data_IF_836918546251
#
_entry.id   IF_836918546251
#
_cell.length_a   1.000
_cell.length_b   1.000
_cell.length_c   1.000
_cell.angle_alpha   90.00
_cell.angle_beta   90.00
_cell.angle_gamma   90.00
#
_symmetry.space_group_name_H-M   'P 1'
#
loop_
_entity.id
_entity.type
_entity.pdbx_description
1 polymer ?
#
# COMPACT_ATOMS: atom_id res chain seq x y z
N UNK A 1 14.37 1.00 17.94
CA UNK A 1 13.88 -0.05 18.20
C UNK A 1 13.56 -0.42 19.71
N UNK A 2 13.00 -1.68 19.94
CA UNK A 2 12.44 -1.69 21.36
C UNK A 2 11.45 -1.14 21.53
N UNK A 3 10.65 -0.30 20.58
CA UNK A 3 9.33 0.00 20.68
C UNK A 3 8.44 -1.44 20.12
N UNK A 4 7.01 -1.30 20.95
CA UNK A 4 6.16 -2.15 20.54
C UNK A 4 5.24 -1.51 19.05
N UNK A 5 4.89 -2.54 18.13
CA UNK A 5 4.22 -2.47 16.81
C UNK A 5 2.80 -1.39 17.09
N UNK A 6 2.28 -1.60 18.16
CA UNK A 6 1.15 -0.24 18.33
C UNK A 6 1.06 0.96 18.48
N UNK A 7 2.66 1.07 19.28
CA UNK A 7 3.01 2.16 19.12
C UNK A 7 3.61 3.22 17.67
N UNK A 8 4.21 2.08 17.06
CA UNK A 8 4.10 2.75 15.77
C UNK A 8 2.71 3.31 14.96
N UNK A 9 1.47 2.11 15.54
CA UNK A 9 0.25 2.54 14.63
C UNK A 9 -0.45 3.87 15.38
N UNK A 10 -0.23 4.19 16.86
CA UNK A 10 -0.53 5.57 17.59
C UNK A 10 0.59 6.33 17.13
N UNK A 11 1.16 6.38 16.80
CA UNK A 11 2.30 7.20 16.16
C UNK A 11 2.29 8.60 14.85
N UNK A 12 1.56 7.45 14.37
CA UNK A 12 0.78 7.04 12.39
C UNK A 12 -0.20 8.15 12.82
N UNK A 13 -1.48 7.51 13.49
CA UNK A 13 -2.31 7.91 14.07
C UNK A 13 -2.84 9.27 14.05
N UNK A 14 -1.46 9.70 15.43
CA UNK A 14 -2.07 10.54 15.21
C UNK A 14 -1.14 12.11 14.94
N UNK A 15 -0.09 11.85 14.22
CA UNK A 15 0.52 12.42 12.82
C UNK A 15 -0.30 12.92 11.82
N UNK A 16 -1.48 11.77 11.26
CA UNK A 16 -2.36 11.90 9.93
C UNK A 16 -3.43 12.90 10.72
N UNK A 17 -3.81 12.55 12.22
CA UNK A 17 -4.67 13.23 12.60
C UNK A 17 -4.31 15.08 12.60
N UNK A 18 -3.68 15.24 13.04
CA UNK A 18 -3.08 16.51 13.32
C UNK A 18 -2.97 17.11 11.91
N UNK A 19 -2.18 16.23 11.36
CA UNK A 19 -1.87 17.26 9.56
C UNK A 19 -3.36 17.39 8.61
N UNK A 20 -4.47 16.61 8.65
CA UNK A 20 -5.43 16.25 8.30
C UNK A 20 -5.92 17.40 8.87
N UNK A 21 -6.07 17.87 10.17
CA UNK A 21 -6.94 18.84 10.68
C UNK A 21 -6.46 20.31 10.27
N UNK A 22 -4.78 19.90 10.12
CA UNK A 22 -4.35 21.49 9.51
C UNK A 22 -4.64 21.67 7.92
N UNK A 23 -4.53 20.57 7.38
CA UNK A 23 -4.78 20.54 5.75
C UNK A 23 -7.07 21.12 5.59
N UNK A 24 -7.39 20.59 6.85
CA UNK A 24 -8.95 21.10 6.30
C UNK A 24 -9.17 22.31 7.09
N UNK A 25 -8.10 22.93 7.75
CA UNK A 25 -8.39 24.39 8.85
C UNK A 25 -7.78 25.71 6.91
N UNK A 26 -6.75 25.00 6.45
CA UNK A 26 -6.14 25.45 5.80
C UNK A 26 -6.76 25.72 4.44
N UNK A 27 -7.71 24.94 3.67
CA UNK A 27 -8.34 25.03 2.76
C UNK A 27 -9.85 24.70 2.93
N UNK A 28 -10.45 24.97 3.91
CA UNK A 28 -12.00 24.69 4.53
C UNK A 28 -11.72 25.35 5.70
N UNK A 29 -12.13 26.73 5.88
CA UNK A 29 -11.98 26.69 7.34
C UNK A 29 -13.39 27.41 8.02
N UNK A 30 -14.44 27.41 6.94
CA UNK A 30 -15.56 27.21 7.03
C UNK A 30 -16.43 25.94 7.68
N UNK A 31 -15.93 24.90 7.37
CA UNK A 31 -16.28 23.74 7.38
C UNK A 31 -15.96 22.80 9.15
N UNK A 32 -16.63 23.51 9.98
CA UNK A 32 -16.88 22.55 11.31
C UNK A 32 -17.08 21.27 11.27
N UNK A 33 -17.64 20.82 9.99
CA UNK A 33 -18.51 19.25 9.96
C UNK A 33 -17.53 17.88 9.60
N UNK A 34 -16.51 18.88 9.25
CA UNK A 34 -15.09 17.82 8.46
C UNK A 34 -14.90 17.22 9.59
N UNK A 35 -14.52 16.01 9.42
CA UNK A 35 -13.54 15.10 11.03
C UNK A 35 -12.09 14.75 10.28
N UNK A 36 -11.32 15.34 11.24
CA UNK A 36 -9.61 14.86 11.06
C UNK A 36 -9.46 13.88 11.67
N UNK A 37 -10.10 13.01 11.96
CA UNK A 37 -9.78 11.69 11.97
C UNK A 37 -9.54 10.52 11.00
N UNK A 38 -8.38 10.19 10.90
CA UNK A 38 -7.74 9.40 10.30
C UNK A 38 -7.56 8.09 11.09
N UNK A 39 -8.77 6.94 10.79
CA UNK A 39 -9.23 5.44 11.09
C UNK A 39 -7.84 4.96 10.44
N UNK A 40 -6.90 4.43 11.07
CA UNK A 40 -6.38 3.29 10.76
C UNK A 40 -6.56 2.07 11.05
N UNK A 41 -6.39 1.34 9.69
CA UNK A 41 -6.65 -0.09 10.13
C UNK A 41 -4.98 -0.54 10.13
N UNK A 42 -4.74 0.04 11.18
CA UNK A 42 -3.32 -0.57 11.20
C UNK A 42 -2.72 -1.75 11.26
N UNK A 43 -2.41 -2.30 9.54
CA UNK A 43 -1.87 -3.49 9.69
C UNK A 43 -0.83 -3.06 9.13
N UNK A 44 0.02 -3.28 10.70
CA UNK A 44 1.45 -3.37 10.45
C UNK A 44 2.43 -4.46 11.02
N UNK A 45 3.05 -5.07 9.81
CA UNK A 45 3.94 -6.33 10.47
C UNK A 45 5.57 -5.81 10.48
N UNK A 46 5.96 -6.53 11.03
CA UNK A 46 7.41 -6.23 11.52
C UNK A 46 8.34 -7.61 11.56
N UNK A 47 9.93 -7.35 10.70
CA UNK A 47 10.24 -8.36 10.96
C UNK A 47 9.78 -9.59 10.26
N UNK A 48 9.86 -11.25 10.64
CA UNK A 48 9.62 -12.26 10.21
C UNK A 48 8.09 -12.51 10.38
N UNK A 49 7.76 -11.59 10.20
CA UNK A 49 5.66 -11.55 10.10
C UNK A 49 5.33 -10.83 9.18
N UNK A 50 6.08 -9.82 8.04
CA UNK A 50 5.82 -8.87 7.06
C UNK A 50 5.24 -9.64 5.94
N UNK A 51 5.68 -11.03 5.83
CA UNK A 51 5.19 -11.40 4.82
C UNK A 51 3.07 -11.60 4.89
N UNK A 52 2.69 -11.92 6.00
CA UNK A 52 1.66 -12.04 7.10
C UNK A 52 0.61 -10.74 6.11
N UNK A 53 -0.53 -11.35 5.59
CA UNK A 53 -0.89 -10.32 5.05
C UNK A 53 -2.27 -9.67 5.84
N UNK A 54 -2.36 -8.05 5.97
CA UNK A 54 -2.98 -7.58 7.37
C UNK A 54 -3.21 -8.12 8.53
N UNK A 55 -1.63 -8.45 8.94
CA UNK A 55 -1.23 -8.39 10.31
C UNK A 55 -1.08 -6.98 10.99
N UNK A 56 -2.24 -7.19 12.03
CA UNK A 56 -2.43 -6.08 12.73
C UNK A 56 -1.46 -5.67 13.76
N UNK A 57 -0.86 -4.30 14.03
CA UNK A 57 -0.17 -4.39 15.31
C UNK A 57 -0.40 -4.54 16.38
N UNK A 58 0.83 -5.10 16.91
CA UNK A 58 1.00 -6.25 18.48
C UNK A 58 1.65 -5.35 18.73
N UNK A 59 1.78 -6.17 20.54
CA UNK A 59 2.96 -5.97 21.38
C UNK A 59 4.22 -6.13 21.40
N UNK A 60 4.54 -7.10 20.22
CA UNK A 60 5.91 -7.16 19.68
C UNK A 60 6.87 -6.31 19.22
N UNK A 61 7.69 -6.65 19.96
CA UNK A 61 9.17 -5.17 19.49
C UNK A 61 9.68 -5.72 18.51
N UNK A 62 9.95 -4.28 17.82
CA UNK A 62 10.77 -4.15 16.88
C UNK A 62 12.15 -3.87 16.75
N UNK A 63 12.77 -4.58 16.52
CA UNK A 63 14.37 -4.67 16.62
C UNK A 63 14.89 -4.22 15.47
N UNK A 64 15.93 -3.75 15.52
CA UNK A 64 17.29 -2.80 14.80
C UNK A 64 17.55 -3.74 12.96
N UNK A 65 17.28 -3.31 12.19
CA UNK A 65 17.37 -4.07 11.02
C UNK A 65 15.95 -5.01 10.40
N UNK A 66 14.87 -4.85 11.56
CA UNK A 66 13.79 -5.00 11.12
C UNK A 66 13.00 -4.62 9.92
N UNK A 67 12.66 -4.78 8.54
CA UNK A 67 11.94 -4.43 7.66
C UNK A 67 10.22 -4.45 8.46
N UNK A 68 9.41 -2.96 8.46
CA UNK A 68 8.40 -2.62 8.76
C UNK A 68 7.47 -2.39 7.63
N UNK A 69 6.33 -3.17 6.97
CA UNK A 69 5.49 -3.06 6.69
C UNK A 69 4.04 -2.59 7.12
N UNK A 70 4.08 -1.03 6.21
CA UNK A 70 2.81 -0.52 6.82
C UNK A 70 1.77 0.13 5.93
N UNK A 71 0.79 -0.77 6.07
CA UNK A 71 -0.91 -0.27 5.07
C UNK A 71 -1.56 0.24 5.89
N UNK A 72 -2.00 2.05 5.13
CA UNK A 72 -2.45 2.78 5.35
C UNK A 72 -3.96 2.35 4.52
N UNK A 73 -4.50 1.49 4.64
CA UNK A 73 -5.91 0.62 4.19
C UNK A 73 -7.46 1.51 4.65
N UNK A 74 -7.71 2.21 3.38
CA UNK A 74 -9.20 3.34 3.86
C UNK A 74 -8.94 3.88 4.84
N UNK A 75 -7.60 4.04 5.41
CA UNK A 75 -7.43 5.81 6.54
C UNK A 75 -8.06 7.04 5.97
N UNK A 76 -7.49 7.42 4.99
CA UNK A 76 -8.33 8.65 4.93
C UNK A 76 -9.17 8.65 4.02
N UNK A 77 -10.39 9.43 4.51
CA UNK A 77 -11.88 9.34 4.59
C UNK A 77 -11.59 11.22 4.44
N UNK A 78 -12.39 11.34 3.20
CA UNK A 78 -12.89 12.48 2.93
C UNK A 78 -13.57 12.89 1.97
N UNK A 79 -14.54 13.13 2.24
CA UNK A 79 -16.05 13.22 1.72
C UNK A 79 -16.48 11.97 1.04
N UNK A 80 -15.93 10.95 1.94
CA UNK A 80 -16.60 9.22 1.87
C UNK A 80 -15.60 8.68 1.01
N UNK A 81 -14.43 9.24 0.58
CA UNK A 81 -13.82 8.67 -0.31
C UNK A 81 -12.68 7.97 0.13
N UNK A 82 -12.07 7.50 -0.24
CA UNK A 82 -11.35 6.24 0.69
C UNK A 82 -10.09 6.11 -0.20
N UNK A 83 -9.03 6.07 0.47
CA UNK A 83 -7.52 6.43 -0.14
C UNK A 83 -6.98 5.36 0.68
N UNK A 84 -5.70 4.84 0.57
CA UNK A 84 -5.07 4.42 0.92
C UNK A 84 -3.46 4.02 0.43
N UNK A 85 -2.62 3.68 1.22
CA UNK A 85 -0.78 3.62 0.21
C UNK A 85 -0.20 2.25 1.35
N UNK A 86 0.90 1.62 0.87
CA UNK A 86 1.24 1.25 1.65
C UNK A 86 3.03 1.61 1.25
N UNK A 87 3.67 1.26 2.49
CA UNK A 87 5.33 1.22 2.33
C UNK A 87 5.63 0.43 3.09
N UNK A 88 7.31 0.00 3.14
CA UNK A 88 7.93 -0.31 3.85
C UNK A 88 9.03 0.45 4.71
N UNK A 89 9.70 -0.20 5.75
CA UNK A 89 10.48 0.55 6.19
C UNK A 89 11.43 -0.32 7.20
N UNK A 90 13.15 -0.38 6.88
CA UNK A 90 13.60 -0.71 8.04
C UNK A 90 14.00 0.60 9.19
N UNK A 91 14.44 -0.91 10.27
CA UNK A 91 14.67 -0.05 11.54
C UNK A 91 16.00 0.39 11.65
N UNK A 92 16.44 1.27 11.30
CA UNK A 92 18.32 1.92 11.91
C UNK A 92 18.80 1.55 10.46
N UNK A 93 18.65 0.28 10.53
CA UNK A 93 19.49 -0.32 9.22
C UNK A 93 19.20 -1.61 8.48
N UNK A 94 19.58 -1.44 6.92
CA UNK A 94 19.08 -3.09 6.49
C UNK A 94 19.36 -3.99 6.24
N UNK A 95 19.72 -4.96 7.16
CA UNK A 95 20.71 -6.18 7.52
C UNK A 95 20.23 -6.91 6.20
N UNK A 96 19.23 -6.97 5.34
CA UNK A 96 19.30 -8.19 4.27
C UNK A 96 19.43 -7.60 3.33
N UNK A 97 20.26 -7.89 2.22
CA UNK A 97 20.51 -7.56 0.90
C UNK A 97 19.06 -8.01 -0.24
N UNK A 98 19.03 -9.02 0.06
CA UNK A 98 18.11 -9.66 -1.19
C UNK A 98 16.55 -8.91 -0.39
N UNK A 99 16.42 -8.56 0.69
CA UNK A 99 15.25 -7.87 0.98
C UNK A 99 14.86 -6.67 0.52
N UNK A 100 16.08 -5.59 0.21
CA UNK A 100 16.38 -4.62 -1.23
C UNK A 100 16.24 -5.20 -2.36
N UNK A 101 16.57 -6.31 -2.73
CA UNK A 101 16.39 -6.29 -4.26
C UNK A 101 14.59 -6.98 -3.97
N UNK A 102 14.26 -7.26 -3.81
CA UNK A 102 12.88 -7.82 -3.73
C UNK A 102 12.00 -6.63 -3.52
N UNK A 103 12.15 -5.58 -2.67
CA UNK A 103 11.66 -4.14 -2.44
C UNK A 103 11.90 -3.87 -3.91
N UNK A 104 12.73 -3.66 -4.24
CA UNK A 104 13.13 -2.91 -5.56
C UNK A 104 12.45 -2.95 -6.84
N UNK A 105 12.03 -4.80 -6.81
CA UNK A 105 11.61 -5.71 -7.80
C UNK A 105 9.80 -4.67 -7.78
N UNK A 106 9.61 -4.85 -6.35
CA UNK A 106 8.14 -4.60 -6.32
C UNK A 106 7.79 -2.73 -6.68
N UNK A 107 8.77 -1.67 -5.96
CA UNK A 107 8.85 -0.46 -6.69
C UNK A 107 8.48 -0.57 -8.51
N UNK A 108 9.32 -1.73 -9.23
CA UNK A 108 9.51 -1.71 -11.05
C UNK A 108 8.60 -2.03 -11.28
N UNK A 109 7.80 -2.80 -10.41
CA UNK A 109 6.40 -3.59 -11.24
C UNK A 109 5.11 -2.56 -10.81
N UNK A 110 5.13 -1.61 -9.73
CA UNK A 110 4.45 -0.64 -9.82
C UNK A 110 4.48 0.15 -10.80
N UNK A 111 5.46 0.35 -11.16
CA UNK A 111 5.87 1.34 -12.20
C UNK A 111 5.35 0.78 -13.69
N UNK A 112 5.88 0.18 -14.14
CA UNK A 112 5.66 -0.71 -15.19
C UNK A 112 3.85 -0.97 -15.11
N UNK A 113 2.88 -1.06 -13.80
CA UNK A 113 1.81 -1.19 -13.85
C UNK A 113 0.72 0.50 -14.13
N UNK A 114 1.49 1.38 -13.59
CA UNK A 114 1.30 3.01 -13.77
C UNK A 114 1.93 3.18 -15.34
N UNK A 115 2.62 2.90 -16.14
CA UNK A 115 3.55 2.91 -17.05
C UNK A 115 2.01 2.50 -18.30
N UNK A 116 1.38 1.85 -17.90
CA UNK A 116 0.51 1.36 -19.15
C UNK A 116 -1.09 1.43 -18.71
N UNK A 117 -1.35 1.75 -17.44
CA UNK A 117 -2.64 2.49 -16.77
C UNK A 117 -3.27 3.65 -17.92
N UNK A 118 -4.34 3.65 -18.51
CA UNK A 118 -4.92 4.27 -18.97
C UNK A 118 -5.95 3.72 -20.00
N UNK A 119 -7.19 4.91 -20.23
CA UNK A 119 -8.15 4.98 -20.63
C UNK A 119 -8.07 3.63 -22.17
N UNK A 120 -9.11 2.88 -22.19
CA UNK A 120 -8.95 1.64 -23.10
C UNK A 120 -8.16 0.71 -22.88
N UNK A 121 -7.59 0.54 -22.44
CA UNK A 121 -6.27 -0.38 -21.39
C UNK A 121 -7.73 -1.26 -20.96
N UNK A 122 -7.46 -2.83 -21.27
CA UNK A 122 -8.04 -3.63 -20.26
C UNK A 122 -7.36 -3.79 -18.99
N UNK A 123 -7.99 -3.94 -17.65
CA UNK A 123 -7.59 -4.13 -16.27
C UNK A 123 -6.30 -5.22 -16.41
N UNK A 124 -6.87 -6.44 -17.48
CA UNK A 124 -5.83 -7.73 -17.15
C UNK A 124 -4.24 -7.33 -17.75
N UNK A 125 -4.17 -6.39 -18.68
CA UNK A 125 -3.06 -5.64 -19.58
C UNK A 125 -2.19 -4.79 -18.65
N UNK A 126 -2.95 -4.18 -17.39
CA UNK A 126 -2.28 -3.84 -16.69
C UNK A 126 -1.45 -4.69 -15.33
N UNK A 127 -2.11 -5.65 -15.28
CA UNK A 127 -1.59 -6.83 -14.40
C UNK A 127 -0.75 -7.64 -14.91
N UNK A 128 -1.04 -7.77 -16.05
CA UNK A 128 0.59 -8.49 -17.30
C UNK A 128 1.90 -7.33 -16.98
N UNK A 129 1.49 -6.43 -17.43
CA UNK A 129 2.72 -5.70 -16.84
C UNK A 129 3.65 -5.46 -15.67
N UNK A 130 2.28 -5.69 -14.72
CA UNK A 130 3.33 -5.69 -13.42
C UNK A 130 3.66 -7.40 -13.32
N UNK A 131 2.68 -8.24 -13.65
CA UNK A 131 3.21 -9.63 -13.66
C UNK A 131 4.19 -10.10 -14.40
N UNK A 132 4.75 -9.53 -15.20
CA UNK A 132 5.89 -9.83 -15.98
C UNK A 132 7.30 -9.47 -15.99
N UNK A 133 7.10 -8.18 -15.04
CA UNK A 133 8.28 -7.39 -14.38
C UNK A 133 8.88 -8.39 -13.67
N UNK A 134 8.13 -8.88 -12.44
CA UNK A 134 7.98 -9.50 -11.35
C UNK A 134 8.90 -10.99 -11.76
N UNK A 135 8.24 -11.73 -12.54
CA UNK A 135 8.80 -13.02 -13.45
C UNK A 135 10.04 -12.48 -14.21
N UNK A 136 10.28 -11.65 -14.79
CA UNK A 136 11.79 -10.89 -15.38
C UNK A 136 12.85 -11.12 -14.44
N UNK A 137 12.46 -10.58 -13.29
CA UNK A 137 13.84 -10.57 -12.19
C UNK A 137 13.57 -11.74 -11.78
N UNK A 138 13.27 -12.99 -11.53
CA UNK A 138 13.38 -14.46 -11.48
C UNK A 138 12.04 -14.82 -10.47
N UNK A 139 11.55 -14.14 -9.32
CA UNK A 139 10.41 -14.00 -8.76
C UNK A 139 9.24 -14.77 -9.27
N UNK A 140 8.18 -15.81 -8.80
CA UNK A 140 7.10 -16.47 -9.08
C UNK A 140 6.26 -15.48 -9.67
N UNK A 141 5.22 -15.86 -10.72
CA UNK A 141 4.54 -14.97 -11.43
C UNK A 141 2.92 -14.60 -10.29
N UNK A 142 3.06 -13.25 -10.35
CA UNK A 142 1.65 -13.61 -9.32
C UNK A 142 0.26 -13.33 -9.68
N UNK A 143 -0.35 -14.19 -9.08
CA UNK A 143 -2.02 -14.32 -9.78
C UNK A 143 -2.59 -13.27 -8.99
N UNK A 144 -2.67 -12.98 -7.76
CA UNK A 144 -3.15 -11.68 -7.10
C UNK A 144 -3.14 -10.68 -8.00
N UNK A 145 -4.24 -9.43 -7.40
CA UNK A 145 -4.28 -8.38 -8.28
C UNK A 145 -3.27 -7.51 -7.74
N UNK A 146 -2.71 -6.71 -8.55
CA UNK A 146 -1.76 -5.62 -8.63
C UNK A 146 -2.85 -4.23 -8.18
N UNK A 147 -3.78 -4.11 -8.58
CA UNK A 147 -4.35 -2.67 -8.28
C UNK A 147 -5.73 -3.12 -7.91
N UNK A 148 -6.76 -2.05 -7.52
CA UNK A 148 -8.03 -1.72 -7.42
C UNK A 148 -8.40 -0.76 -7.81
N UNK A 149 -10.13 -0.24 -8.46
CA UNK A 149 -10.77 0.86 -8.36
C UNK A 149 -11.00 1.19 -6.47
N UNK A 150 -10.65 2.06 -6.59
CA UNK A 150 -11.29 3.02 -5.21
C UNK A 150 -12.20 4.38 -5.66
N UNK A 151 -12.94 4.20 -4.52
CA UNK A 151 -13.85 5.70 -4.74
C UNK A 151 -14.35 5.63 -3.30
N UNK A 152 -16.29 5.78 -3.15
CA UNK A 152 -16.30 5.67 -2.18
C UNK A 152 -16.35 4.13 -1.34
N UNK A 153 -16.42 3.04 -2.01
CA UNK A 153 -15.72 1.90 -1.40
C UNK A 153 -14.27 1.78 -1.34
N UNK A 154 -13.49 1.41 -0.10
CA UNK A 154 -12.11 1.12 -0.31
C UNK A 154 -11.48 0.12 -1.53
N UNK A 155 -12.47 -0.52 -1.77
CA UNK A 155 -12.20 -1.77 -2.74
C UNK A 155 -13.32 -1.57 -3.78
N UNK A 156 -13.33 -1.27 -5.18
CA UNK A 156 -14.45 -0.93 -6.02
C UNK A 156 -13.65 -1.58 -7.36
N UNK A 157 -14.50 -2.23 -8.19
CA UNK A 157 -14.57 -2.70 -9.23
C UNK A 157 -13.87 -1.44 -10.67
N UNK A 158 -13.18 -1.60 -11.70
CA UNK A 158 -12.10 -3.37 -11.81
C UNK A 158 -11.36 -3.31 -10.98
N UNK A 159 -10.86 -4.30 -10.86
CA UNK A 159 -9.69 -5.16 -10.09
C UNK A 159 -8.66 -5.37 -11.05
N UNK A 160 -7.96 -4.89 -10.65
CA UNK A 160 -6.34 -4.97 -11.69
C UNK A 160 -5.80 -6.19 -11.30
N UNK A 161 -6.80 -7.50 -12.06
CA UNK A 161 -5.89 -8.93 -11.97
C UNK A 161 -6.34 -9.61 -13.85
N UNK A 162 -5.22 -10.60 -13.36
CA UNK A 162 -5.21 -11.32 -14.53
C UNK A 162 -7.17 -12.50 -15.06
N UNK A 163 -7.00 -12.04 -16.56
CA UNK A 163 -8.86 -12.25 -17.05
C UNK A 163 -9.68 -11.04 -16.70
N UNK A 164 -9.30 -10.41 -16.35
CA UNK A 164 -10.62 -9.27 -15.60
C UNK A 164 -9.79 -8.28 -17.27
N UNK A 165 -10.89 -8.45 -18.19
CA UNK A 165 -11.41 -7.84 -19.78
C UNK A 165 -11.88 -6.21 -19.67
N UNK A 166 -12.12 -5.88 -18.52
CA UNK A 166 -12.83 -4.55 -18.16
C UNK A 166 -11.97 -3.66 -18.78
N UNK A 167 -12.52 -2.72 -19.65
CA UNK A 167 -12.08 -1.68 -20.25
C UNK A 167 -11.80 -0.32 -19.61
N UNK A 168 -10.65 -0.19 -19.12
CA UNK A 168 -10.80 1.59 -18.22
C UNK A 168 -11.29 2.47 -18.90
N UNK A 169 -11.53 3.01 -17.87
CA UNK A 169 -12.81 4.71 -18.58
C UNK A 169 -11.82 5.78 -17.75
N UNK A 170 -11.58 7.16 -18.58
CA UNK A 170 -11.75 8.20 -17.83
C UNK A 170 -12.37 8.44 -16.92
N UNK A 171 -11.88 8.96 -15.79
CA UNK A 171 -12.54 9.35 -14.51
C UNK A 171 -12.70 7.81 -13.65
N UNK A 172 -12.09 7.40 -13.98
CA UNK A 172 -11.51 5.55 -13.04
C UNK A 172 -10.46 6.44 -12.24
N UNK A 173 -10.78 6.00 -10.86
CA UNK A 173 -9.48 6.05 -9.91
C UNK A 173 -8.77 4.80 -9.12
N UNK A 174 -7.43 4.60 -9.32
CA UNK A 174 -7.02 3.13 -8.54
C UNK A 174 -5.98 3.53 -7.55
N UNK A 175 -6.25 2.50 -6.80
CA UNK A 175 -4.75 2.10 -5.69
C UNK A 175 -4.17 0.94 -6.57
N UNK A 176 -2.97 1.56 -7.06
CA UNK A 176 -1.77 0.51 -7.92
C UNK A 176 -0.52 0.33 -6.88
N UNK A 177 -0.50 -1.17 -6.27
CA UNK A 177 0.93 -1.86 -5.86
C UNK A 177 1.11 -2.53 -6.37
N UNK A 178 2.48 -2.58 -5.73
CA UNK A 178 3.78 -3.56 -6.52
C UNK A 178 3.84 -4.24 -5.49
N UNK A 179 4.67 -5.68 -6.26
CA UNK A 179 4.96 -6.25 -5.36
C UNK A 179 5.86 -7.49 -5.79
N UNK A 180 6.42 -8.29 -4.84
CA UNK A 180 7.76 -9.22 -5.18
C UNK A 180 7.64 -10.11 -3.69
N UNK A 181 7.88 -11.18 -3.20
CA UNK A 181 8.20 -12.12 -2.19
C UNK A 181 9.27 -12.81 -2.18
N UNK A 182 10.12 -13.13 -1.51
CA UNK A 182 11.32 -13.34 -1.05
C UNK A 182 10.97 -14.43 0.34
N UNK A 183 12.05 -15.39 0.64
CA UNK A 183 11.32 -16.39 1.70
C UNK A 183 10.44 -16.07 2.97
N UNK A 184 11.14 -15.00 3.41
CA UNK A 184 10.78 -14.36 4.77
C UNK A 184 10.38 -13.11 4.91
N UNK A 185 10.46 -12.45 3.39
CA UNK A 185 10.22 -10.95 3.21
C UNK A 185 8.92 -10.80 2.08
N UNK A 186 7.92 -9.87 2.00
CA UNK A 186 7.35 -9.63 0.55
C UNK A 186 7.94 -7.99 0.52
N UNK A 187 8.53 -7.70 -0.39
CA UNK A 187 8.35 -6.62 -0.62
C UNK A 187 6.60 -5.71 -1.46
N UNK A 188 6.10 -4.66 -0.99
CA UNK A 188 5.18 -4.20 -1.43
C UNK A 188 5.56 -2.69 -1.32
N UNK A 189 4.76 -1.89 -2.03
CA UNK A 189 4.48 -0.47 -2.54
C UNK A 189 3.26 -0.06 -2.55
N UNK A 190 2.19 0.53 -2.20
CA UNK A 190 1.26 1.06 -2.80
C UNK A 190 1.08 2.65 -2.58
#
# INVERSE_FOLDING_TARGET
>A
HNVPEYEIALAQSQAGTRKAAELLKAHYPKSINMSPNIHFLSAISSGKDLPKTHHRASTKLVKRGDPIFVCYCGSANFHRFKLGFDRIFWVEEVGDKDQIKAFEVAVKSQKAALDVLGPGVTAEHVHAAYADTIQSEGYPYPTFRCGRGTGFSFLEEPQLVVGNKTILKPGMVFAVDGGSSAKDFRGQVG
#
